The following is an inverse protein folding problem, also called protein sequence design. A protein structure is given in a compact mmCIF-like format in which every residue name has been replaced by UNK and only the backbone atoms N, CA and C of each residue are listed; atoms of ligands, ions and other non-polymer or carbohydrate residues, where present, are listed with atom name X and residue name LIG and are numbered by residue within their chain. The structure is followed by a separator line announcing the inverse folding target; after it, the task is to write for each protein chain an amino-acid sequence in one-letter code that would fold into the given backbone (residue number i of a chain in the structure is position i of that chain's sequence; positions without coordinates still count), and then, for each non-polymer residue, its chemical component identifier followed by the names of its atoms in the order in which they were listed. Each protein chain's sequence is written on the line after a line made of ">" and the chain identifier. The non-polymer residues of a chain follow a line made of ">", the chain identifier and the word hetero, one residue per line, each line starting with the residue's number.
data_IF_585755796326
#
_entry.id   IF_585755796326
#
_cell.length_a   1.000
_cell.length_b   1.000
_cell.length_c   1.000
_cell.angle_alpha   90.00
_cell.angle_beta   90.00
_cell.angle_gamma   90.00
#
_symmetry.space_group_name_H-M   'P 1'
#
loop_
_entity.id
_entity.type
_entity.pdbx_description
1 polymer ?
#
# COMPACT_ATOMS: atom_id res chain seq x y z
N UNK A 1 48.23 33.24 31.27
CA UNK A 1 48.17 31.90 30.15
C UNK A 1 47.73 31.03 31.10
N UNK A 2 46.23 30.72 31.31
CA UNK A 2 45.28 30.01 31.60
C UNK A 2 44.62 29.25 30.75
N UNK A 3 44.89 27.94 31.31
CA UNK A 3 44.36 26.97 30.16
C UNK A 3 42.97 26.56 30.59
N UNK A 4 41.83 26.94 30.15
CA UNK A 4 40.45 26.18 30.13
C UNK A 4 40.20 25.01 29.82
N UNK A 5 40.55 23.78 29.44
CA UNK A 5 39.62 22.87 29.28
C UNK A 5 38.00 22.37 29.07
N UNK A 6 38.07 22.36 28.56
CA UNK A 6 36.11 21.98 28.30
C UNK A 6 35.81 20.48 28.31
N UNK A 7 36.19 19.74 29.28
CA UNK A 7 35.58 18.22 28.63
C UNK A 7 33.60 18.28 28.59
N UNK A 8 33.60 17.66 27.49
CA UNK A 8 32.17 17.58 27.05
C UNK A 8 32.30 15.68 26.93
N UNK A 9 31.30 15.67 28.13
CA UNK A 9 31.12 14.35 28.19
C UNK A 9 29.59 14.27 27.19
N UNK A 10 30.45 13.25 26.06
CA UNK A 10 29.02 12.44 25.47
C UNK A 10 28.34 11.56 25.87
N UNK A 11 27.12 11.60 26.68
CA UNK A 11 26.04 10.49 27.07
C UNK A 11 26.02 9.36 25.90
N UNK A 12 26.22 8.32 26.33
CA UNK A 12 25.90 7.52 24.74
C UNK A 12 24.42 6.65 25.51
N UNK A 13 23.47 7.30 25.13
CA UNK A 13 22.42 6.72 25.29
C UNK A 13 21.98 5.32 24.16
N UNK A 14 22.69 3.96 24.98
CA UNK A 14 22.23 2.83 24.60
C UNK A 14 21.16 2.35 25.08
N UNK A 15 19.50 2.58 23.82
CA UNK A 15 18.41 2.08 24.30
C UNK A 15 18.60 0.42 24.16
N UNK A 16 18.46 0.04 25.48
CA UNK A 16 17.76 -1.64 25.91
C UNK A 16 16.87 -2.06 25.39
N UNK A 17 16.94 -2.70 24.13
CA UNK A 17 16.25 -3.19 23.29
C UNK A 17 15.71 -4.78 24.30
N UNK A 18 14.76 -4.27 25.25
CA UNK A 18 14.17 -5.60 25.45
C UNK A 18 13.72 -6.90 24.71
N UNK A 19 14.54 -8.05 24.69
CA UNK A 19 13.41 -8.60 23.57
C UNK A 19 12.18 -8.95 24.11
N UNK A 20 11.11 -8.80 22.96
CA UNK A 20 10.11 -9.33 23.07
C UNK A 20 10.21 -10.62 22.37
N UNK A 21 9.82 -11.48 23.76
CA UNK A 21 9.71 -12.72 23.23
C UNK A 21 8.86 -12.87 22.20
N UNK A 22 9.31 -13.89 20.75
CA UNK A 22 8.94 -13.90 19.58
C UNK A 22 7.79 -15.17 20.45
N UNK A 23 6.79 -14.65 20.56
CA UNK A 23 5.24 -14.76 20.51
C UNK A 23 4.81 -15.89 19.27
N UNK A 24 5.34 -17.16 20.48
CA UNK A 24 5.38 -18.44 18.94
C UNK A 24 4.02 -18.30 18.57
N UNK A 25 4.05 -19.16 17.00
CA UNK A 25 2.80 -19.25 16.54
C UNK A 25 2.39 -20.06 17.07
N UNK A 26 0.92 -19.36 17.62
CA UNK A 26 0.04 -20.40 18.27
C UNK A 26 -0.46 -21.92 17.49
N UNK A 27 -0.21 -23.18 17.25
CA UNK A 27 -0.52 -24.05 16.87
C UNK A 27 -1.30 -24.43 16.76
N UNK A 28 -2.63 -23.87 16.40
CA UNK A 28 -4.22 -24.18 16.78
C UNK A 28 -4.31 -25.69 16.61
N UNK A 29 -4.49 -26.74 17.80
CA UNK A 29 -5.03 -27.90 17.62
C UNK A 29 -5.53 -28.74 16.76
N UNK A 30 -5.08 -29.59 16.51
CA UNK A 30 -5.99 -30.78 15.10
C UNK A 30 -7.15 -30.66 15.50
N UNK A 31 -7.80 -30.45 16.49
CA UNK A 31 -9.10 -30.06 16.58
C UNK A 31 -9.59 -29.07 16.08
N UNK A 32 -9.04 -27.74 16.18
CA UNK A 32 -10.02 -26.72 15.92
C UNK A 32 -9.81 -26.88 14.24
N UNK A 33 -8.64 -27.04 13.86
CA UNK A 33 -9.34 -27.46 12.04
C UNK A 33 -10.59 -28.21 11.63
N UNK A 34 -10.77 -29.26 12.54
CA UNK A 34 -11.67 -30.39 12.56
C UNK A 34 -13.14 -29.65 12.51
N UNK A 35 -13.55 -28.40 13.09
CA UNK A 35 -14.84 -27.50 13.93
C UNK A 35 -14.25 -26.49 12.99
N UNK A 36 -13.02 -26.13 12.04
CA UNK A 36 -13.79 -24.78 11.13
C UNK A 36 -14.87 -24.61 10.07
N UNK A 37 -15.47 -23.44 10.38
CA UNK A 37 -16.93 -23.13 9.63
C UNK A 37 -16.05 -21.86 8.63
N UNK A 38 -16.12 -21.74 7.71
CA UNK A 38 -15.63 -20.89 6.87
C UNK A 38 -16.85 -19.72 6.80
N UNK A 39 -16.64 -18.65 7.02
CA UNK A 39 -17.72 -17.47 6.35
C UNK A 39 -18.11 -17.43 5.03
N UNK A 40 -19.60 -17.22 4.58
CA UNK A 40 -19.92 -17.02 3.38
C UNK A 40 -18.94 -16.08 2.36
N UNK A 41 -19.08 -16.17 1.47
CA UNK A 41 -17.93 -16.04 0.27
C UNK A 41 -18.52 -13.74 0.37
N UNK A 42 -19.58 -13.81 0.33
CA UNK A 42 -20.39 -12.50 0.04
C UNK A 42 -20.13 -11.84 1.11
N UNK A 43 -19.64 -12.29 2.82
CA UNK A 43 -19.32 -11.83 3.74
C UNK A 43 -17.63 -11.19 3.64
N UNK A 44 -16.85 -12.40 3.08
CA UNK A 44 -15.42 -11.78 2.61
C UNK A 44 -15.61 -10.65 1.33
N UNK A 45 -16.19 -10.88 0.40
CA UNK A 45 -16.39 -9.98 -0.34
C UNK A 45 -16.36 -8.27 0.34
N UNK A 46 -17.29 -8.19 1.11
CA UNK A 46 -17.89 -7.52 1.45
C UNK A 46 -16.57 -6.58 2.82
N UNK A 47 -15.99 -7.23 3.42
CA UNK A 47 -15.34 -7.08 3.75
C UNK A 47 -13.56 -6.36 3.55
N UNK A 48 -13.56 -6.83 2.56
CA UNK A 48 -12.27 -6.97 1.63
C UNK A 48 -12.66 -5.34 1.01
N UNK A 49 -13.80 -4.80 0.72
CA UNK A 49 -13.64 -3.50 0.22
C UNK A 49 -12.83 -2.28 1.50
N UNK A 50 -12.79 -2.81 2.49
CA UNK A 50 -12.63 -2.22 3.83
C UNK A 50 -10.82 -2.63 3.70
N UNK A 51 -10.03 -2.07 2.70
CA UNK A 51 -8.75 -2.30 2.57
C UNK A 51 -7.69 -1.40 2.23
N UNK A 52 -7.09 -1.28 2.83
CA UNK A 52 -6.03 0.49 1.89
C UNK A 52 -5.91 0.58 0.51
N UNK A 53 -5.68 -0.49 -0.35
CA UNK A 53 -5.84 -0.16 -1.55
C UNK A 53 -7.34 0.58 -2.20
N UNK A 54 -7.98 0.04 -1.73
CA UNK A 54 -9.32 0.92 -2.13
C UNK A 54 -9.53 2.26 -1.55
N UNK A 55 -8.92 2.49 -0.77
CA UNK A 55 -8.66 4.38 0.09
C UNK A 55 -7.57 4.96 -0.86
N UNK A 56 -6.50 4.11 -1.06
CA UNK A 56 -5.93 4.39 -2.30
C UNK A 56 -6.45 5.20 -3.33
N UNK A 57 -7.41 4.12 -3.72
CA UNK A 57 -8.12 4.58 -4.76
C UNK A 57 -9.27 5.54 -5.17
N UNK A 58 -9.93 5.67 -4.35
CA UNK A 58 -10.84 7.14 -3.33
C UNK A 58 -9.73 8.15 -3.21
N UNK A 59 -8.57 7.95 -2.88
CA UNK A 59 -7.56 9.69 -2.71
C UNK A 59 -6.87 9.90 -4.19
N UNK A 60 -7.03 8.62 -4.96
CA UNK A 60 -6.28 8.85 -6.42
C UNK A 60 -7.59 9.35 -7.39
N UNK A 61 -8.46 9.07 -6.60
CA UNK A 61 -9.93 9.44 -7.66
C UNK A 61 -10.12 11.33 -7.06
N UNK A 62 -9.57 11.19 -5.99
CA UNK A 62 -10.16 13.10 -5.59
C UNK A 62 -9.38 13.81 -6.30
N UNK A 63 -7.57 13.61 -6.30
CA UNK A 63 -7.14 14.27 -6.52
C UNK A 63 -7.22 14.46 -8.23
N UNK A 64 -7.73 13.24 -9.18
CA UNK A 64 -8.03 13.53 -10.37
C UNK A 64 -9.39 14.19 -10.45
N UNK A 65 -9.98 14.19 -9.60
CA UNK A 65 -11.21 15.44 -9.46
C UNK A 65 -11.06 16.94 -8.94
N UNK A 66 -9.68 17.28 -8.40
CA UNK A 66 -9.46 18.11 -8.10
C UNK A 66 -8.32 18.98 -8.98
N UNK A 67 -7.47 17.95 -9.61
CA UNK A 67 -6.88 18.54 -10.88
C UNK A 67 -8.34 18.68 -12.30
N UNK A 68 -9.16 18.08 -12.04
CA UNK A 68 -10.40 18.59 -13.20
C UNK A 68 -10.90 20.09 -13.04
N UNK A 69 -11.27 20.27 -11.51
CA UNK A 69 -11.43 21.64 -11.35
C UNK A 69 -10.61 22.42 -11.51
N UNK A 70 -9.24 22.26 -11.04
CA UNK A 70 -8.19 23.10 -11.63
C UNK A 70 -7.95 23.65 -13.14
N UNK A 71 -8.30 22.40 -13.66
CA UNK A 71 -8.12 22.67 -15.51
C UNK A 71 -8.95 23.19 -15.85
N UNK A 72 -10.56 22.93 -15.72
CA UNK A 72 -11.64 24.09 -15.77
C UNK A 72 -11.87 25.20 -15.21
N UNK A 73 -10.85 25.83 -14.02
CA UNK A 73 -10.53 27.14 -13.64
C UNK A 73 -9.23 27.66 -14.75
N UNK A 74 -8.72 26.79 -15.37
CA UNK A 74 -7.57 27.26 -16.28
C UNK A 74 -7.99 28.60 -16.70
N UNK A 75 -9.21 29.15 -17.26
CA UNK A 75 -9.03 30.28 -17.43
C UNK A 75 -9.56 31.35 -16.32
N UNK A 76 -9.09 31.66 -15.30
CA UNK A 76 -8.62 32.27 -14.40
C UNK A 76 -6.98 32.71 -14.65
N UNK A 77 -6.26 32.48 -14.85
CA UNK A 77 -5.02 32.51 -15.18
C UNK A 77 -4.56 33.49 -16.35
N UNK A 78 -6.06 34.03 -17.02
CA UNK A 78 -6.04 35.11 -17.80
C UNK A 78 -6.20 36.27 -17.24
N UNK A 79 -6.46 36.37 -16.42
CA UNK A 79 -6.27 37.51 -15.44
C UNK A 79 -5.04 37.80 -14.49
N UNK A 80 -4.37 38.50 -14.37
CA UNK A 80 -3.38 39.29 -13.57
C UNK A 80 -3.60 40.40 -12.98
N UNK A 81 -3.64 40.32 -11.47
CA UNK A 81 -3.34 41.23 -11.13
C UNK A 81 -2.00 42.16 -10.87
N UNK A 82 -1.48 42.85 -11.25
CA UNK A 82 -0.70 44.01 -10.86
C UNK A 82 -0.51 45.12 -10.06
N UNK A 83 0.08 44.97 -9.10
CA UNK A 83 0.64 46.14 -8.08
C UNK A 83 2.10 46.34 -8.43
N UNK A 84 2.58 47.32 -8.45
CA UNK A 84 4.19 47.62 -8.01
C UNK A 84 4.11 49.22 -7.88
N UNK A 85 5.13 49.25 -6.65
CA UNK A 85 5.92 50.62 -5.91
C UNK A 85 6.83 50.53 -6.22
N UNK A 86 7.44 51.52 -6.80
CA UNK A 86 8.89 52.11 -6.90
C UNK A 86 9.25 53.72 -6.78
N UNK A 87 10.38 53.56 -5.60
CA UNK A 87 11.02 54.53 -4.83
C UNK A 87 12.14 54.89 -5.30
N UNK A 88 12.31 56.12 -6.14
CA UNK A 88 14.05 56.18 -6.76
C UNK A 88 13.77 57.99 -6.79
N UNK A 89 16.13 57.60 -6.82
CA UNK A 89 16.15 59.24 -8.07
C UNK A 89 15.98 58.90 -9.37
N UNK A 90 15.06 58.93 -9.98
CA UNK A 90 15.30 58.90 -11.76
C UNK A 90 15.43 60.60 -12.49
N UNK A 91 16.71 59.92 -12.78
CA UNK A 91 18.04 60.95 -13.26
C UNK A 91 17.87 60.58 -14.92
N UNK A 92 17.25 61.46 -15.64
CA UNK A 92 17.53 61.91 -16.59
C UNK A 92 18.53 62.45 -17.12
N UNK A 93 19.50 62.19 -18.02
CA UNK A 93 20.44 62.77 -18.87
C UNK A 93 20.21 62.32 -20.20
N UNK A 94 19.89 64.13 -20.88
CA UNK A 94 19.64 64.33 -22.21
C UNK A 94 20.47 65.42 -22.59
N UNK A 95 21.04 65.02 -24.28
CA UNK A 95 22.44 65.40 -24.68
C UNK A 95 21.46 66.26 -25.60
N UNK A 96 21.35 67.55 -26.05
CA UNK A 96 20.73 67.81 -27.15
C UNK A 96 21.46 68.83 -27.79
N UNK A 97 21.74 68.48 -29.86
CA UNK A 97 22.66 69.28 -30.27
C UNK A 97 21.70 69.45 -31.81
N UNK A 98 22.04 70.61 -32.57
CA UNK A 98 21.27 71.05 -33.31
C UNK A 98 22.68 71.86 -34.40
N UNK A 99 22.34 71.91 -35.95
CA UNK A 99 23.12 72.51 -36.00
C UNK A 99 23.67 74.09 -36.08
N UNK A 100 22.83 74.76 -35.63
CA UNK A 100 23.29 75.88 -34.70
C UNK A 100 23.58 75.87 -33.12
N UNK A 101 23.36 74.89 -32.75
CA UNK A 101 23.77 75.08 -31.56
C UNK A 101 24.69 73.79 -30.70
N UNK A 102 26.05 73.85 -30.13
CA UNK A 102 26.84 73.17 -29.83
C UNK A 102 26.59 72.05 -28.95
N UNK A 103 26.94 70.55 -28.81
CA UNK A 103 26.18 69.50 -27.90
C UNK A 103 26.22 69.94 -26.65
N UNK A 104 25.27 69.81 -25.85
CA UNK A 104 24.95 70.35 -24.21
C UNK A 104 24.21 69.40 -23.62
N UNK A 105 24.92 69.11 -22.16
CA UNK A 105 24.38 68.00 -21.52
C UNK A 105 23.42 68.86 -20.53
N UNK A 106 22.29 68.00 -20.31
CA UNK A 106 21.29 68.34 -19.10
C UNK A 106 21.06 67.57 -18.56
N UNK A 107 21.46 67.52 -16.62
CA UNK A 107 21.05 66.57 -15.74
C UNK A 107 20.25 66.84 -15.43
N UNK A 108 18.91 66.14 -15.47
CA UNK A 108 18.16 66.35 -13.88
C UNK A 108 17.53 65.15 -13.60
N UNK A 109 17.73 65.31 -12.05
CA UNK A 109 17.24 64.53 -11.08
C UNK A 109 16.52 64.40 -10.24
N UNK A 110 15.26 64.03 -10.42
CA UNK A 110 13.74 63.86 -9.55
C UNK A 110 13.73 62.97 -8.68
N UNK A 111 13.60 62.70 -7.21
CA UNK A 111 12.84 61.61 -6.50
C UNK A 111 11.44 61.79 -7.44
N UNK A 112 11.59 60.14 -7.60
CA UNK A 112 10.08 60.07 -7.70
C UNK A 112 9.48 58.70 -7.21
N UNK A 113 8.14 59.06 -6.74
CA UNK A 113 7.66 57.95 -6.01
C UNK A 113 5.91 57.54 -7.31
N UNK A 114 6.64 55.97 -7.45
CA UNK A 114 5.98 55.73 -8.82
C UNK A 114 4.56 54.44 -8.17
N UNK A 115 3.33 54.43 -8.03
CA UNK A 115 2.69 53.54 -7.91
C UNK A 115 1.96 53.11 -9.06
N UNK A 116 1.73 51.64 -9.47
CA UNK A 116 0.50 51.11 -10.28
C UNK A 116 0.04 50.25 -9.53
N UNK A 117 -1.39 50.03 -9.89
CA UNK A 117 -2.15 49.47 -10.03
C UNK A 117 -3.28 49.01 -11.04
N UNK A 118 -2.80 47.97 -11.73
CA UNK A 118 -4.12 47.09 -12.82
C UNK A 118 -4.12 46.24 -12.86
N UNK A 119 -5.21 45.61 -13.63
CA UNK A 119 -5.36 44.57 -14.12
C UNK A 119 -5.00 44.15 -15.60
N UNK A 120 -4.07 42.85 -15.75
CA UNK A 120 -3.78 42.71 -17.26
C UNK A 120 -4.60 41.66 -17.67
N UNK A 121 -4.78 41.70 -19.06
CA UNK A 121 -5.58 40.36 -19.57
C UNK A 121 -4.57 39.89 -20.27
N UNK A 122 -4.37 38.70 -20.73
CA UNK A 122 -3.15 38.03 -21.15
C UNK A 122 -3.76 36.57 -21.80
N UNK A 123 -4.23 36.49 -22.98
CA UNK A 123 -4.60 35.33 -23.49
C UNK A 123 -3.75 34.39 -24.43
N UNK A 124 -3.18 33.33 -24.32
CA UNK A 124 -2.29 32.12 -24.94
C UNK A 124 -3.04 31.45 -25.90
N UNK A 125 -3.03 32.18 -27.03
CA UNK A 125 -4.13 31.32 -27.86
C UNK A 125 -3.90 29.70 -27.69
N UNK A 126 -2.61 29.25 -27.67
CA UNK A 126 -2.38 27.61 -27.71
C UNK A 126 -2.52 27.17 -26.32
N UNK A 127 -2.94 27.83 -25.24
CA UNK A 127 -3.49 27.46 -24.56
C UNK A 127 -4.89 27.17 -23.95
N UNK A 128 -5.56 28.67 -24.75
CA UNK A 128 -7.08 28.79 -24.92
C UNK A 128 -7.75 27.46 -25.72
N UNK A 129 -7.28 27.06 -27.13
CA UNK A 129 -7.95 26.38 -27.84
C UNK A 129 -7.49 24.95 -27.51
N UNK A 130 -6.36 24.50 -26.63
CA UNK A 130 -6.12 23.23 -26.13
C UNK A 130 -6.76 22.72 -25.08
N UNK A 131 -7.71 23.89 -24.29
CA UNK A 131 -8.16 24.03 -22.88
C UNK A 131 -9.05 22.68 -23.02
N UNK A 132 -10.04 22.56 -24.28
CA UNK A 132 -10.96 21.61 -23.90
C UNK A 132 -10.57 20.19 -24.13
N UNK A 133 -9.21 20.08 -24.65
CA UNK A 133 -9.06 19.04 -24.88
C UNK A 133 -8.08 18.03 -23.18
N UNK A 134 -7.59 19.56 -22.82
CA UNK A 134 -6.97 19.20 -22.13
C UNK A 134 -7.67 18.82 -20.35
N UNK A 135 -9.07 19.18 -20.16
CA UNK A 135 -10.47 19.21 -19.78
C UNK A 135 -11.19 17.57 -19.94
N UNK A 136 -11.12 17.41 -21.35
CA UNK A 136 -11.12 15.86 -21.63
C UNK A 136 -10.33 14.87 -21.36
N UNK A 137 -9.22 14.77 -21.53
CA UNK A 137 -8.53 14.07 -21.17
C UNK A 137 -8.06 14.32 -19.64
N UNK A 138 -7.71 15.27 -18.75
CA UNK A 138 -8.14 14.94 -17.63
C UNK A 138 -9.34 13.87 -16.94
N UNK A 139 -10.88 14.57 -17.58
CA UNK A 139 -11.80 13.53 -17.32
C UNK A 139 -11.70 11.73 -17.92
N UNK A 140 -10.74 11.85 -18.84
CA UNK A 140 -10.80 10.23 -18.98
C UNK A 140 -9.73 9.61 -17.73
N UNK A 141 -8.69 10.29 -17.32
CA UNK A 141 -8.01 9.99 -16.53
C UNK A 141 -8.77 9.51 -15.22
N UNK A 142 -9.63 10.30 -14.34
CA UNK A 142 -10.72 10.38 -13.68
C UNK A 142 -11.29 9.05 -13.90
N UNK A 143 -12.22 8.82 -15.46
CA UNK A 143 -12.64 7.55 -15.61
C UNK A 143 -11.60 6.18 -15.60
N UNK A 144 -10.61 6.58 -16.32
CA UNK A 144 -9.45 5.15 -16.45
C UNK A 144 -9.35 4.76 -14.53
N UNK A 145 -8.88 5.83 -13.29
CA UNK A 145 -8.69 5.62 -12.61
C UNK A 145 -9.98 4.88 -11.63
N UNK A 146 -11.26 5.04 -11.76
CA UNK A 146 -12.63 4.13 -11.79
C UNK A 146 -12.24 3.32 -12.19
N UNK A 147 -12.18 2.94 -13.27
CA UNK A 147 -12.00 1.79 -14.23
C UNK A 147 -11.27 0.33 -13.26
N UNK A 148 -9.80 1.19 -13.17
CA UNK A 148 -8.73 0.50 -12.92
C UNK A 148 -9.32 -0.21 -11.22
N UNK A 149 -9.97 0.76 -10.22
CA UNK A 149 -9.84 0.03 -9.22
C UNK A 149 -11.56 -0.69 -9.46
N UNK A 150 -12.66 -0.41 -10.17
CA UNK A 150 -13.46 -1.69 -10.41
C UNK A 150 -12.52 -3.02 -10.88
N UNK A 151 -11.63 -2.61 -11.37
CA UNK A 151 -10.27 -3.94 -11.95
C UNK A 151 -10.17 -4.66 -11.37
N UNK A 152 -9.29 -3.69 -10.33
CA UNK A 152 -8.79 -4.52 -8.74
C UNK A 152 -9.65 -4.99 -8.30
N UNK A 153 -10.97 -4.60 -7.79
CA UNK A 153 -11.78 -5.66 -7.06
C UNK A 153 -12.42 -6.87 -7.40
N UNK A 154 -11.95 -6.95 -9.03
CA UNK A 154 -12.58 -8.01 -9.37
C UNK A 154 -11.25 -9.27 -9.64
N UNK A 155 -10.42 -8.43 -9.64
CA UNK A 155 -9.31 -9.36 -9.04
C UNK A 155 -9.03 -9.55 -7.84
N UNK A 156 -9.48 -8.84 -6.80
CA UNK A 156 -9.06 -9.63 -5.64
C UNK A 156 -10.50 -10.73 -5.19
N UNK A 157 -11.61 -10.08 -6.11
CA UNK A 157 -12.42 -11.27 -5.62
C UNK A 157 -12.35 -12.33 -6.16
N UNK A 158 -11.64 -12.46 -7.28
CA UNK A 158 -11.25 -13.58 -7.93
C UNK A 158 -9.82 -14.69 -6.86
N UNK A 159 -9.13 -13.95 -5.96
CA UNK A 159 -8.11 -14.40 -5.84
C UNK A 159 -8.73 -14.72 -4.13
N UNK A 160 -9.65 -14.37 -3.69
CA UNK A 160 -10.67 -14.82 -2.25
C UNK A 160 -11.21 -16.00 -3.08
N UNK A 161 -11.76 -15.90 -3.85
CA UNK A 161 -12.27 -17.28 -4.30
C UNK A 161 -11.42 -18.69 -4.26
N UNK A 162 -10.20 -18.24 -5.05
CA UNK A 162 -9.39 -19.22 -5.16
C UNK A 162 -8.58 -19.61 -3.81
N UNK A 163 -8.68 -19.05 -3.29
CA UNK A 163 -8.04 -19.08 -1.47
C UNK A 163 -9.11 -19.94 -0.78
N UNK A 164 -10.33 -19.70 -0.91
CA UNK A 164 -11.31 -20.02 -0.45
C UNK A 164 -11.66 -21.25 -1.06
N UNK A 165 -11.92 -21.97 -2.40
CA UNK A 165 -12.01 -23.03 -2.76
C UNK A 165 -10.77 -24.16 -1.99
N UNK A 166 -9.60 -23.32 -2.07
CA UNK A 166 -8.32 -24.62 -1.84
C UNK A 166 -8.47 -24.27 -0.51
N UNK A 167 -9.15 -23.87 0.65
CA UNK A 167 -9.19 -23.93 2.17
C UNK A 167 -10.60 -25.02 2.31
N UNK A 168 -11.34 -24.69 1.72
CA UNK A 168 -12.81 -25.85 1.55
C UNK A 168 -11.94 -26.82 1.01
N UNK A 169 -11.30 -27.13 -0.20
CA UNK A 169 -10.78 -28.25 -0.19
C UNK A 169 -9.66 -28.99 0.47
N UNK A 170 -8.91 -28.26 1.22
CA UNK A 170 -7.61 -28.65 2.04
C UNK A 170 -8.36 -29.27 3.21
N UNK A 171 -9.33 -28.67 3.65
CA UNK A 171 -10.34 -29.26 5.27
C UNK A 171 -10.95 -30.15 4.73
N UNK A 172 -11.46 -30.55 3.82
CA UNK A 172 -11.90 -32.09 3.44
C UNK A 172 -11.20 -32.74 3.22
N UNK A 173 -9.82 -32.76 2.78
CA UNK A 173 -8.73 -33.40 2.62
C UNK A 173 -7.95 -34.06 4.19
N UNK A 174 -7.51 -32.73 4.50
CA UNK A 174 -7.74 -32.83 6.33
C UNK A 174 -8.14 -33.73 7.19
N UNK A 175 -9.35 -33.71 7.10
CA UNK A 175 -10.52 -34.95 7.73
C UNK A 175 -10.37 -35.86 7.06
N UNK A 176 -9.98 -36.61 5.86
CA UNK A 176 -9.85 -37.94 5.57
C UNK A 176 -8.03 -38.05 6.23
N UNK A 177 -7.28 -37.63 5.89
CA UNK A 177 -5.93 -38.04 6.18
C UNK A 177 -6.16 -37.92 8.16
N UNK A 178 -6.74 -37.63 8.71
CA UNK A 178 -7.10 -37.30 10.19
C UNK A 178 -7.68 -38.70 10.48
N UNK A 179 -8.98 -38.89 10.04
CA UNK A 179 -9.36 -40.74 9.86
C UNK A 179 -7.80 -41.74 9.76
N UNK A 180 -7.12 -41.59 8.54
CA UNK A 180 -6.54 -42.67 8.08
C UNK A 180 -4.94 -42.45 9.08
N UNK A 181 -4.33 -41.28 9.63
CA UNK A 181 -3.63 -41.42 10.91
C UNK A 181 -4.33 -41.79 11.77
N UNK A 182 -5.32 -41.61 12.19
CA UNK A 182 -5.74 -42.19 13.59
C UNK A 182 -5.78 -44.04 13.53
N UNK A 183 -6.34 -44.32 12.11
CA UNK A 183 -6.53 -45.93 12.20
C UNK A 183 -5.18 -46.91 11.98
N UNK A 184 -4.06 -45.89 11.09
CA UNK A 184 -2.91 -46.18 10.85
C UNK A 184 -1.77 -46.25 12.62
N UNK A 185 -2.36 -45.10 13.46
CA UNK A 185 -1.92 -45.38 15.08
C UNK A 185 -2.41 -46.54 15.53
N UNK A 186 -3.49 -46.82 15.83
CA UNK A 186 -4.27 -47.71 16.53
C UNK A 186 -3.74 -49.32 15.60
N UNK A 187 -3.45 -49.54 14.28
CA UNK A 187 -2.58 -50.68 13.86
C UNK A 187 -1.28 -50.30 14.31
N UNK A 188 -0.48 -49.19 14.51
CA UNK A 188 0.60 -49.74 15.03
C UNK A 188 0.87 -49.56 16.20
N UNK A 189 0.16 -49.58 17.16
CA UNK A 189 0.07 -50.04 18.35
C UNK A 189 -0.22 -51.46 18.44
N UNK A 190 -1.35 -51.57 18.08
CA UNK A 190 -1.81 -53.73 18.10
C UNK A 190 -0.10 -53.95 17.47
N UNK A 191 -0.01 -53.33 16.32
CA UNK A 191 1.53 -54.19 15.85
C UNK A 191 2.38 -54.20 17.16
N UNK A 192 2.68 -52.96 17.81
CA UNK A 192 3.76 -52.73 18.51
C UNK A 192 3.65 -54.32 19.94
N UNK A 193 2.44 -54.30 20.26
CA UNK A 193 1.81 -55.54 20.82
C UNK A 193 2.37 -56.69 20.85
N UNK A 194 1.72 -56.75 19.07
CA UNK A 194 1.87 -58.45 19.00
C UNK A 194 3.47 -58.45 18.51
N UNK A 195 4.42 -57.67 18.65
CA UNK A 195 5.99 -57.48 18.38
C UNK A 195 6.33 -58.14 19.80
N UNK A 196 5.66 -57.30 20.94
CA UNK A 196 6.03 -57.78 22.21
C UNK A 196 6.26 -59.30 22.58
N UNK A 197 4.60 -59.55 22.08
CA UNK A 197 4.24 -61.09 22.37
C UNK A 197 4.78 -62.04 20.73
N UNK A 198 6.01 -61.67 20.15
CA UNK A 198 6.39 -62.69 19.39
C UNK A 198 5.65 -63.10 18.24
N UNK A 199 4.46 -62.61 18.03
CA UNK A 199 3.89 -63.33 16.59
C UNK A 199 4.14 -62.37 15.01
N UNK A 200 4.48 -61.31 15.24
CA UNK A 200 5.43 -60.16 14.13
C UNK A 200 7.08 -59.94 14.33
N UNK A 201 7.65 -59.98 13.32
CA UNK A 201 9.00 -59.56 13.39
C UNK A 201 9.44 -58.68 13.59
N UNK A 202 10.81 -57.82 13.71
CA UNK A 202 10.75 -56.50 13.21
C UNK A 202 10.80 -55.78 12.31
N UNK A 203 11.07 -56.54 11.16
CA UNK A 203 10.71 -56.27 9.89
C UNK A 203 9.19 -55.61 9.45
N UNK A 204 8.33 -56.76 9.55
CA UNK A 204 6.69 -56.29 9.41
C UNK A 204 6.67 -55.03 10.99
N UNK A 205 7.29 -54.74 11.96
CA UNK A 205 7.13 -54.06 12.74
C UNK A 205 7.54 -52.21 11.98
N UNK A 206 8.71 -52.57 11.63
CA UNK A 206 9.51 -51.47 10.97
C UNK A 206 8.24 -50.94 9.68
N UNK A 207 7.91 -52.28 8.68
CA UNK A 207 6.86 -51.63 7.78
C UNK A 207 6.02 -50.74 7.96
N UNK A 208 5.08 -51.42 9.22
CA UNK A 208 3.82 -50.61 9.93
C UNK A 208 4.27 -49.65 10.03
N UNK A 209 5.60 -49.13 10.98
CA UNK A 209 5.96 -47.64 11.77
C UNK A 209 5.97 -46.78 10.57
N UNK A 210 6.79 -47.25 9.15
CA UNK A 210 6.92 -46.69 8.45
C UNK A 210 5.58 -45.78 7.47
N UNK A 211 4.66 -46.98 7.29
CA UNK A 211 3.29 -46.24 6.78
C UNK A 211 2.71 -45.26 7.31
N UNK A 212 2.96 -45.37 9.12
CA UNK A 212 2.26 -44.73 9.81
C UNK A 212 3.23 -43.38 9.51
N UNK A 213 4.48 -42.87 9.48
CA UNK A 213 5.09 -42.00 9.42
C UNK A 213 4.99 -41.58 7.97
N UNK A 214 4.84 -42.30 7.14
CA UNK A 214 4.46 -41.54 6.20
C UNK A 214 2.94 -40.79 5.87
N UNK A 215 2.14 -41.23 6.37
CA UNK A 215 0.54 -40.79 6.76
C UNK A 215 0.96 -39.71 7.61
N UNK A 216 1.22 -39.70 9.07
CA UNK A 216 1.63 -38.34 9.47
C UNK A 216 2.36 -36.93 8.85
N UNK A 217 3.23 -37.51 8.13
CA UNK A 217 3.75 -36.63 7.03
C UNK A 217 3.07 -35.89 6.47
N UNK A 218 2.31 -36.71 5.35
CA UNK A 218 0.97 -36.63 4.45
C UNK A 218 0.00 -35.58 5.40
N UNK A 219 0.01 -35.32 6.39
CA UNK A 219 -1.09 -34.73 7.46
C UNK A 219 -0.92 -33.60 7.47
N UNK A 220 0.93 -33.25 8.28
CA UNK A 220 1.10 -32.21 8.88
C UNK A 220 1.20 -31.46 7.23
N UNK A 221 1.62 -31.79 6.12
CA UNK A 221 1.83 -31.75 5.19
C UNK A 221 0.38 -30.44 4.70
N UNK A 222 -0.54 -31.41 4.58
CA UNK A 222 -2.21 -30.80 4.31
C UNK A 222 -2.30 -29.47 5.20
N UNK A 223 -1.95 -29.91 6.55
CA UNK A 223 -2.45 -29.17 7.83
C UNK A 223 -1.74 -27.51 7.33
N UNK A 224 -0.70 -27.43 6.90
CA UNK A 224 0.48 -26.49 6.63
C UNK A 224 0.45 -25.54 5.52
N UNK A 225 -0.38 -26.52 4.68
CA UNK A 225 -1.11 -25.97 3.28
C UNK A 225 -2.61 -25.45 3.31
N UNK A 226 -3.34 -25.88 4.34
CA UNK A 226 -4.39 -25.40 4.67
C UNK A 226 -4.14 -24.16 5.55
N UNK A 227 -3.30 -24.39 6.75
CA UNK A 227 -3.27 -23.08 7.32
C UNK A 227 -2.81 -21.45 6.32
N UNK A 228 -1.64 -22.02 5.40
CA UNK A 228 -1.54 -21.24 4.51
C UNK A 228 -2.42 -20.60 3.77
N UNK A 229 -3.43 -21.50 2.57
CA UNK A 229 -4.34 -20.92 2.19
C UNK A 229 -5.05 -19.89 3.26
N UNK A 230 -5.52 -20.35 4.54
CA UNK A 230 -6.77 -19.32 5.52
C UNK A 230 -5.76 -18.00 5.88
N UNK A 231 -4.40 -17.84 6.01
CA UNK A 231 -3.63 -16.90 6.24
C UNK A 231 -3.91 -15.80 5.15
N UNK A 232 -3.97 -16.23 4.03
CA UNK A 232 -3.79 -16.06 2.76
C UNK A 232 -4.96 -14.57 2.79
N UNK A 233 -6.36 -15.93 3.17
CA UNK A 233 -7.50 -15.43 2.80
C UNK A 233 -7.60 -14.51 3.81
N UNK A 234 -7.47 -14.41 5.14
CA UNK A 234 -7.34 -13.54 5.88
C UNK A 234 -7.18 -12.15 5.44
N UNK A 235 -5.57 -12.14 4.42
CA UNK A 235 -4.97 -10.68 4.61
C UNK A 235 -5.98 -10.29 3.33
N UNK A 236 -6.11 -11.21 2.17
CA UNK A 236 -7.27 -10.85 1.02
C UNK A 236 -8.59 -10.00 1.22
N UNK A 237 -9.85 -11.21 2.36
CA UNK A 237 -10.72 -10.55 3.04
C UNK A 237 -10.79 -9.69 4.16
N UNK A 238 -9.53 -9.20 4.81
CA UNK A 238 -9.63 -8.65 6.06
C UNK A 238 -10.71 -9.17 7.27
N UNK A 239 -10.69 -10.26 7.03
CA UNK A 239 -11.69 -10.86 8.22
C UNK A 239 -10.78 -12.14 8.88
N UNK A 240 -11.14 -12.18 9.97
CA UNK A 240 -10.23 -13.23 11.34
C UNK A 240 -11.07 -13.90 10.85
N UNK A 241 -10.09 -15.32 10.90
CA UNK A 241 -10.64 -16.76 10.65
C UNK A 241 -10.21 -17.74 11.63
N UNK A 242 -8.49 -17.20 11.60
CA UNK A 242 -8.21 -18.22 12.76
C UNK A 242 -8.16 -18.05 14.09
N UNK A 243 -8.24 -17.98 14.67
CA UNK A 243 -8.40 -17.74 16.88
C UNK A 243 -7.14 -18.17 17.03
N UNK A 244 -6.14 -16.97 16.88
CA UNK A 244 -5.07 -16.53 17.66
C UNK A 244 -5.24 -15.82 18.88
#
# INVERSE_FOLDING_TARGET
>A
MNRLSIAIALSFFIPFFSGMAQVGIESLTSDDYLNLQLPSLEELFENAKNSAAVDYYKVKMEEEASALKTERRSWLKYFRFNSTYQWGLMGINSAFSDTDTPLFYQYSGARQNWYNVGVSFSLPFDDFFDRGNRIHRQLLKTEATKVEMEKWHDEQKMRIIEMYSKAVKELSVLRLKAESLAFANVQSELAQQDFLNGKIDAGELSQIKSIQMNLLESYEQTRSELNKALLQLEVLSKTKLLNR
#
